data_IF_678091727305
#
_entry.id   IF_678091727305
#
_cell.length_a   1.000
_cell.length_b   1.000
_cell.length_c   1.000
_cell.angle_alpha   90.00
_cell.angle_beta   90.00
_cell.angle_gamma   90.00
#
_symmetry.space_group_name_H-M   'P 1'
#
loop_
_entity.id
_entity.type
_entity.pdbx_description
1 polymer ?
#
# COMPACT_ATOMS: atom_id res chain seq x y z
N UNK A 1 -3.49 -19.34 17.57
CA UNK A 1 -4.48 -18.53 17.11
C UNK A 1 -4.88 -18.01 18.35
N UNK A 2 -5.85 -18.24 18.78
CA UNK A 2 -7.22 -17.63 19.69
C UNK A 2 -6.34 -16.83 20.91
N UNK A 3 -5.32 -18.14 21.67
CA UNK A 3 -4.43 -17.60 22.73
C UNK A 3 -3.73 -16.69 22.39
N UNK A 4 -2.96 -16.91 20.84
CA UNK A 4 -1.84 -15.81 21.15
C UNK A 4 -2.86 -14.32 21.00
N UNK A 5 -3.79 -14.07 19.86
CA UNK A 5 -4.42 -12.78 19.94
C UNK A 5 -4.94 -12.11 20.98
N UNK A 6 -5.50 -13.47 22.15
CA UNK A 6 -5.86 -12.46 23.43
C UNK A 6 -4.88 -12.47 23.92
N UNK A 7 -3.19 -12.79 24.06
CA UNK A 7 -2.12 -12.49 24.62
C UNK A 7 -1.77 -11.06 24.10
N UNK A 8 -2.30 -10.59 22.41
CA UNK A 8 -1.84 -9.74 22.72
C UNK A 8 -2.43 -8.45 23.16
N UNK A 9 -3.63 -8.85 22.84
CA UNK A 9 -5.11 -7.70 23.35
C UNK A 9 -4.56 -7.51 25.01
N UNK A 10 -4.16 -8.35 25.62
CA UNK A 10 -3.60 -7.52 27.05
C UNK A 10 -2.42 -6.18 26.72
N UNK A 11 -2.21 -5.63 26.01
CA UNK A 11 -1.59 -4.80 25.89
C UNK A 11 -2.50 -3.08 25.48
N UNK A 12 -3.56 -3.80 25.32
CA UNK A 12 -4.34 -2.69 24.73
C UNK A 12 -5.84 -2.79 25.69
N UNK A 13 -6.55 -1.15 25.55
CA UNK A 13 -7.76 -1.08 26.07
C UNK A 13 -8.60 -1.69 25.46
N UNK A 14 -8.96 -2.97 24.25
CA UNK A 14 -9.52 -3.10 23.58
C UNK A 14 -10.66 -4.33 24.22
N UNK A 15 -10.36 -4.39 25.32
CA UNK A 15 -11.95 -5.54 25.71
C UNK A 15 -11.17 -6.73 25.20
N UNK A 16 -11.50 -8.13 25.50
CA UNK A 16 -11.71 -9.30 24.96
C UNK A 16 -11.96 -10.11 23.85
N UNK A 17 -11.46 -10.95 23.25
CA UNK A 17 -11.54 -11.53 22.23
C UNK A 17 -12.72 -12.24 22.37
N UNK A 18 -13.77 -11.90 21.00
CA UNK A 18 -14.97 -12.64 20.98
C UNK A 18 -14.81 -13.54 20.23
N UNK A 19 -14.29 -13.47 18.66
CA UNK A 19 -14.27 -13.87 17.78
C UNK A 19 -13.25 -13.02 16.99
N UNK A 20 -12.49 -14.60 15.88
CA UNK A 20 -11.92 -13.71 14.90
C UNK A 20 -12.11 -14.76 13.33
N UNK A 21 -11.78 -13.84 12.42
CA UNK A 21 -11.77 -14.39 10.95
C UNK A 21 -10.90 -13.90 10.26
N UNK A 22 -9.84 -15.03 9.44
CA UNK A 22 -8.83 -14.54 8.41
C UNK A 22 -9.56 -14.28 7.27
N UNK A 23 -8.45 -13.05 7.28
CA UNK A 23 -9.12 -11.95 5.74
C UNK A 23 -8.41 -13.15 4.62
N UNK A 24 -6.76 -12.22 4.35
CA UNK A 24 -6.31 -12.88 3.92
C UNK A 24 -4.25 -13.66 4.33
N UNK A 25 -4.23 -14.67 3.61
CA UNK A 25 -2.94 -15.66 4.57
C UNK A 25 -1.79 -15.67 3.17
N UNK A 26 -1.85 -13.84 3.05
CA UNK A 26 -0.41 -13.81 2.54
C UNK A 26 0.88 -14.07 2.62
N UNK A 27 1.71 -14.04 1.55
CA UNK A 27 3.38 -14.77 1.99
C UNK A 27 3.93 -13.19 2.52
N UNK A 28 3.30 -11.79 2.32
CA UNK A 28 4.02 -10.72 3.13
C UNK A 28 3.03 -10.64 4.88
N UNK A 29 2.08 -10.77 4.75
CA UNK A 29 0.98 -10.81 5.52
C UNK A 29 0.30 -11.41 5.91
N UNK A 30 -0.01 -11.94 7.05
CA UNK A 30 -1.67 -12.54 7.37
C UNK A 30 -2.60 -11.18 8.15
N UNK A 31 -3.97 -11.41 7.65
CA UNK A 31 -4.23 -10.24 8.20
C UNK A 31 -5.81 -10.98 9.04
N UNK A 32 -6.13 -10.44 10.20
CA UNK A 32 -7.31 -11.24 10.50
C UNK A 32 -8.29 -10.19 11.24
N UNK A 33 -9.55 -10.49 11.23
CA UNK A 33 -10.30 -9.65 11.45
C UNK A 33 -11.19 -9.98 12.90
N UNK A 34 -10.86 -9.20 13.85
CA UNK A 34 -10.97 -9.55 15.43
C UNK A 34 -12.00 -8.89 15.91
N UNK A 35 -13.27 -9.38 16.67
CA UNK A 35 -14.22 -8.83 17.01
C UNK A 35 -13.72 -9.14 18.66
N UNK A 36 -13.98 -7.59 19.46
CA UNK A 36 -14.11 -7.94 20.90
C UNK A 36 -14.77 -6.99 21.36
N UNK A 37 -14.60 -7.40 23.06
CA UNK A 37 -15.67 -6.73 23.76
C UNK A 37 -16.20 -4.85 23.43
N UNK A 38 -15.15 -3.97 22.46
CA UNK A 38 -15.07 -2.93 22.32
C UNK A 38 -15.29 -2.36 20.78
N UNK A 39 -15.55 -3.55 19.80
CA UNK A 39 -15.55 -3.52 18.59
C UNK A 39 -14.62 -4.15 17.63
N UNK A 40 -14.37 -3.76 16.21
CA UNK A 40 -13.65 -4.57 15.30
C UNK A 40 -12.96 -3.94 15.19
N UNK A 41 -10.96 -5.33 15.19
CA UNK A 41 -9.84 -4.61 14.86
C UNK A 41 -9.42 -5.32 13.67
N UNK A 42 -8.45 -4.98 12.87
CA UNK A 42 -7.44 -5.78 12.24
C UNK A 42 -6.10 -6.07 13.27
N UNK A 43 -6.03 -7.81 12.85
CA UNK A 43 -4.68 -8.16 13.55
C UNK A 43 -4.06 -8.17 12.47
N UNK A 44 -2.19 -7.49 12.27
CA UNK A 44 -1.61 -8.09 11.45
C UNK A 44 -0.81 -8.90 12.09
N UNK A 45 0.21 -9.77 11.02
CA UNK A 45 1.22 -10.18 11.83
C UNK A 45 2.04 -9.68 10.41
N UNK A 46 3.41 -9.46 10.57
CA UNK A 46 4.56 -8.89 9.60
C UNK A 46 5.03 -10.32 9.50
N UNK A 47 5.15 -10.92 8.13
CA UNK A 47 6.05 -11.76 8.01
C UNK A 47 7.47 -11.31 7.48
N UNK A 48 7.57 -10.40 7.09
CA UNK A 48 8.55 -9.58 5.54
C UNK A 48 9.46 -8.80 6.27
N UNK A 49 8.68 -7.79 6.36
CA UNK A 49 8.95 -6.05 6.80
C UNK A 49 9.89 -6.65 8.05
N UNK A 50 11.06 -5.71 8.25
CA UNK A 50 11.99 -5.40 9.39
C UNK A 50 11.17 -4.68 10.46
N UNK A 51 11.14 -4.57 11.82
CA UNK A 51 10.94 -3.55 12.86
C UNK A 51 11.27 -1.97 12.21
N UNK A 52 12.14 -1.57 11.49
CA UNK A 52 12.84 -0.41 10.60
C UNK A 52 11.97 -0.16 9.51
N UNK A 53 11.05 -0.58 9.27
CA UNK A 53 10.35 -0.06 7.70
C UNK A 53 8.81 -0.20 8.38
N UNK A 54 8.50 -1.45 9.52
CA UNK A 54 7.20 -1.18 10.04
C UNK A 54 7.33 0.49 10.72
N UNK A 55 8.70 0.78 11.33
CA UNK A 55 8.41 1.80 12.14
C UNK A 55 8.61 3.21 11.33
N UNK A 56 9.31 2.98 9.99
CA UNK A 56 8.90 3.69 9.50
C UNK A 56 7.49 4.46 8.81
N UNK A 57 7.03 3.31 8.46
CA UNK A 57 5.27 2.90 7.74
C UNK A 57 4.81 3.25 9.10
N UNK A 58 4.40 3.26 10.00
CA UNK A 58 4.17 3.82 11.29
C UNK A 58 4.13 5.20 11.57
N UNK A 59 5.12 5.72 11.03
CA UNK A 59 5.99 7.19 11.11
C UNK A 59 5.26 7.98 10.01
N UNK A 60 4.58 7.24 8.78
CA UNK A 60 4.28 8.11 7.78
C UNK A 60 2.58 8.20 7.81
N UNK A 61 2.07 7.09 8.56
CA UNK A 61 0.59 7.11 8.65
C UNK A 61 -0.02 8.00 10.07
N UNK A 62 1.21 8.12 10.74
CA UNK A 62 1.12 9.38 11.78
C UNK A 62 0.82 10.71 11.48
N UNK A 63 1.66 10.82 10.14
CA UNK A 63 1.58 12.04 8.82
C UNK A 63 0.38 12.41 8.15
N UNK A 64 0.09 10.99 7.79
CA UNK A 64 -1.82 10.58 6.94
C UNK A 64 -2.52 11.33 8.07
N UNK A 65 -2.45 10.75 9.58
CA UNK A 65 -3.64 11.43 10.48
C UNK A 65 -3.24 12.51 10.42
N UNK A 66 -2.38 13.17 11.04
CA UNK A 66 -2.26 14.47 10.91
C UNK A 66 -2.83 15.36 9.97
N UNK A 67 -2.81 14.91 8.53
CA UNK A 67 -3.81 15.20 7.04
C UNK A 67 -4.56 15.04 7.51
N UNK A 68 -5.39 14.27 8.34
CA UNK A 68 -7.00 13.89 8.06
C UNK A 68 -7.14 12.71 6.79
N UNK A 69 -5.91 12.33 5.88
CA UNK A 69 -6.19 11.22 4.99
C UNK A 69 -7.13 10.34 5.27
N UNK A 70 -7.76 9.78 4.06
CA UNK A 70 -8.29 8.47 4.31
C UNK A 70 -7.97 6.96 4.16
N UNK A 71 -7.12 6.62 5.49
CA UNK A 71 -6.68 5.50 5.40
C UNK A 71 -7.01 4.59 6.74
N UNK A 72 -6.48 3.30 6.94
CA UNK A 72 -6.37 2.50 8.37
C UNK A 72 -4.99 2.78 9.28
N UNK A 73 -5.22 3.26 10.42
CA UNK A 73 -4.39 3.70 11.04
C UNK A 73 -4.24 2.17 12.36
N UNK A 74 -2.92 2.61 12.76
CA UNK A 74 -2.51 1.68 14.01
C UNK A 74 -3.28 2.26 15.28
N UNK A 75 -3.05 1.27 16.46
CA UNK A 75 -3.78 1.23 17.12
C UNK A 75 -2.74 1.93 18.53
N UNK A 76 -2.44 2.33 19.16
CA UNK A 76 -1.20 2.44 19.99
C UNK A 76 -1.63 1.81 21.18
N UNK A 77 -0.80 1.08 22.00
CA UNK A 77 -0.80 0.03 23.23
C UNK A 77 -0.71 1.11 24.56
N UNK A 78 -0.91 0.50 25.08
CA UNK A 78 -1.03 1.24 26.82
C UNK A 78 0.65 1.67 27.08
N UNK A 79 1.61 1.47 26.53
CA UNK A 79 2.99 1.67 26.69
C UNK A 79 3.21 2.65 25.87
N UNK A 80 2.28 3.34 24.96
CA UNK A 80 2.88 4.32 24.08
C UNK A 80 3.16 3.67 22.75
N UNK A 81 3.81 2.69 22.51
CA UNK A 81 4.04 1.75 21.68
C UNK A 81 3.11 1.27 20.74
N UNK A 82 3.61 0.57 19.41
CA UNK A 82 2.84 0.13 18.16
C UNK A 82 2.49 -1.32 17.90
N UNK A 83 4.10 -1.66 18.39
CA UNK A 83 4.40 -2.91 17.62
C UNK A 83 4.20 -4.08 18.73
N UNK A 84 3.74 -5.01 18.42
CA UNK A 84 3.83 -6.35 19.73
C UNK A 84 4.54 -7.77 19.03
N UNK A 85 5.01 -8.57 19.43
CA UNK A 85 5.57 -9.57 19.41
C UNK A 85 4.16 -10.88 19.56
N UNK A 86 4.60 -11.86 18.40
CA UNK A 86 4.02 -13.13 18.68
C UNK A 86 5.06 -14.22 17.74
N UNK A 87 5.48 -14.66 18.77
CA UNK A 87 7.00 -15.70 18.47
C UNK A 87 7.60 -15.17 17.85
N UNK A 88 8.09 -15.35 17.17
CA UNK A 88 9.44 -14.69 16.08
C UNK A 88 8.81 -13.57 15.17
N UNK A 89 7.25 -13.03 14.92
CA UNK A 89 6.88 -12.08 14.13
C UNK A 89 6.66 -11.20 14.90
N UNK A 90 6.60 -9.59 14.19
CA UNK A 90 5.84 -8.55 14.69
C UNK A 90 4.42 -8.56 14.39
N UNK A 91 3.93 -8.08 15.16
CA UNK A 91 2.31 -7.79 15.19
C UNK A 91 2.25 -6.03 15.41
N UNK A 92 0.52 -5.80 14.33
CA UNK A 92 0.52 -4.30 14.79
C UNK A 92 -0.86 -4.96 15.11
N UNK A 93 -2.26 -4.14 15.74
CA UNK A 93 -3.17 -3.99 15.53
C UNK A 93 -4.04 -2.45 15.11
N UNK A 94 -4.87 -1.99 14.08
CA UNK A 94 -5.58 -1.43 13.14
C UNK A 94 -6.86 -1.27 13.93
N UNK A 95 -7.45 -0.01 13.35
CA UNK A 95 -8.64 -0.03 13.31
C UNK A 95 -9.19 -0.28 12.06
N UNK A 96 -10.12 -1.23 12.32
CA UNK A 96 -10.75 -1.89 10.87
C UNK A 96 -12.25 -0.94 10.48
N UNK A 97 -11.98 -0.73 9.07
CA UNK A 97 -13.07 -0.31 8.18
C UNK A 97 -13.82 -1.03 7.34
N UNK A 98 -15.01 -0.94 7.67
CA UNK A 98 -15.89 -1.80 7.39
C UNK A 98 -16.03 -1.50 6.02
N UNK A 99 -15.84 -2.21 4.47
CA UNK A 99 -16.44 -1.65 3.42
C UNK A 99 -15.87 -2.84 2.50
N UNK A 100 -16.03 -2.45 0.94
CA UNK A 100 -15.73 -3.18 -0.11
C UNK A 100 -14.53 -3.08 -1.12
N UNK A 101 -14.13 -3.88 -1.87
CA UNK A 101 -13.05 -3.14 -3.09
C UNK A 101 -13.76 -3.30 -4.37
N UNK A 102 -13.81 -1.69 -4.80
CA UNK A 102 -14.96 -1.06 -5.85
C UNK A 102 -14.75 -1.71 -7.08
N UNK A 103 -15.99 -1.72 -7.46
CA UNK A 103 -16.27 -1.75 -8.81
C UNK A 103 -15.71 -0.41 -9.94
N UNK A 104 -15.15 -0.53 -10.88
CA UNK A 104 -14.99 0.49 -11.50
C UNK A 104 -15.96 1.04 -12.29
N UNK A 105 -16.27 2.74 -12.51
CA UNK A 105 -16.82 3.31 -12.59
C UNK A 105 -16.64 4.81 -12.45
N UNK A 106 -16.87 5.78 -12.87
CA UNK A 106 -16.97 7.59 -13.33
C UNK A 106 -16.30 7.69 -11.87
N UNK A 107 -17.37 7.88 -10.82
CA UNK A 107 -17.29 7.92 -8.91
C UNK A 107 -15.81 7.67 -8.57
N UNK A 108 -15.55 6.21 -8.79
CA UNK A 108 -14.72 5.48 -7.81
C UNK A 108 -13.61 5.96 -8.61
N UNK A 109 -13.48 6.41 -9.61
CA UNK A 109 -12.20 7.08 -10.53
C UNK A 109 -11.97 8.04 -9.85
N UNK A 110 -12.89 9.13 -10.24
CA UNK A 110 -12.67 10.29 -9.45
C UNK A 110 -12.33 10.56 -8.07
N UNK A 111 -12.94 9.70 -7.22
CA UNK A 111 -12.73 9.58 -5.56
C UNK A 111 -11.45 8.95 -5.54
N UNK A 112 -11.23 8.05 -6.18
CA UNK A 112 -9.24 7.78 -6.44
C UNK A 112 -8.35 8.32 -6.41
N UNK A 113 -9.05 9.46 -7.65
CA UNK A 113 -7.70 10.43 -8.31
C UNK A 113 -7.41 11.69 -7.49
N UNK A 114 -8.85 12.27 -7.08
CA UNK A 114 -8.64 13.32 -6.00
C UNK A 114 -7.32 13.18 -4.55
N UNK A 115 -8.02 11.14 -4.14
CA UNK A 115 -7.38 10.97 -3.07
C UNK A 115 -5.81 10.58 -3.03
N UNK A 116 -5.35 10.20 -3.90
CA UNK A 116 -4.14 10.32 -4.85
C UNK A 116 -3.33 11.26 -4.96
N UNK A 117 -4.02 12.58 -5.44
CA UNK A 117 -3.58 13.97 -5.53
C UNK A 117 -3.39 14.57 -3.95
N UNK A 118 -4.30 14.22 -3.10
CA UNK A 118 -4.33 14.64 -1.41
C UNK A 118 -3.11 14.16 -1.33
N UNK A 119 -2.55 12.79 -1.41
CA UNK A 119 -1.33 12.16 -0.70
C UNK A 119 -0.09 12.83 -1.54
N UNK A 120 0.26 12.92 -2.84
CA UNK A 120 1.58 13.29 -3.12
C UNK A 120 1.84 14.88 -2.66
N UNK A 121 0.64 15.48 -2.58
CA UNK A 121 0.84 17.30 -2.32
C UNK A 121 1.47 17.24 -0.96
N UNK A 122 1.16 16.27 -0.22
CA UNK A 122 1.90 16.24 1.56
C UNK A 122 3.07 16.77 1.75
N UNK A 123 3.36 17.56 2.92
CA UNK A 123 4.67 18.11 3.12
C UNK A 123 5.26 16.96 4.19
N UNK A 124 6.62 17.00 4.29
CA UNK A 124 7.16 16.35 5.38
C UNK A 124 7.54 15.11 4.61
N UNK A 125 8.18 15.57 2.74
CA UNK A 125 8.82 14.27 2.33
C UNK A 125 10.03 14.21 3.22
N UNK A 126 10.83 15.12 2.61
CA UNK A 126 11.60 15.82 3.30
C UNK A 126 12.55 14.68 4.23
N UNK A 127 11.53 14.35 5.21
CA UNK A 127 12.43 13.47 6.14
C UNK A 127 12.55 12.21 5.98
N UNK A 128 12.30 11.79 4.95
CA UNK A 128 12.31 10.63 4.57
C UNK A 128 13.56 10.37 3.81
N UNK A 129 14.66 9.70 3.32
CA UNK A 129 14.98 9.66 2.09
C UNK A 129 14.53 8.79 0.60
N UNK A 130 14.95 9.73 -0.35
CA UNK A 130 14.18 9.02 -1.22
C UNK A 130 14.85 7.46 -2.04
N UNK A 131 13.64 6.88 -2.46
CA UNK A 131 14.14 5.71 -2.65
C UNK A 131 12.97 5.24 -4.53
N UNK A 132 14.21 5.54 -5.50
CA UNK A 132 13.67 5.11 -6.81
C UNK A 132 12.71 3.74 -7.02
N UNK A 133 11.43 3.39 -6.96
CA UNK A 133 11.00 1.88 -7.48
C UNK A 133 11.74 1.44 -8.52
N UNK A 134 11.62 2.18 -9.62
CA UNK A 134 12.15 2.15 -11.21
C UNK A 134 13.78 3.06 -11.02
N UNK A 135 14.12 1.92 -10.84
CA UNK A 135 15.82 2.11 -10.92
C UNK A 135 16.65 1.33 -12.33
N UNK A 136 17.00 2.06 -12.89
CA UNK A 136 17.55 1.71 -14.00
C UNK A 136 18.42 0.43 -13.90
N UNK A 137 19.59 0.82 -12.90
CA UNK A 137 20.91 0.36 -11.85
C UNK A 137 20.04 -1.16 -12.25
N UNK A 138 19.52 -1.57 -11.29
CA UNK A 138 18.62 -2.79 -10.90
C UNK A 138 17.58 -3.31 -11.53
N UNK A 139 16.84 -2.40 -12.68
CA UNK A 139 16.42 -3.40 -13.90
C UNK A 139 17.54 -3.62 -14.78
N UNK A 140 18.92 -3.04 -15.13
CA UNK A 140 19.86 -3.40 -15.95
C UNK A 140 20.25 -4.82 -15.24
N UNK A 141 20.79 -5.31 -13.99
CA UNK A 141 21.37 -6.28 -13.76
C UNK A 141 19.83 -7.50 -13.25
N UNK A 142 19.43 -7.07 -13.36
CA UNK A 142 17.68 -8.10 -13.53
C UNK A 142 18.04 -8.53 -15.02
N UNK A 143 18.06 -7.65 -15.95
CA UNK A 143 18.39 -8.00 -17.66
C UNK A 143 19.49 -8.67 -17.60
N UNK A 144 20.86 -8.94 -17.06
CA UNK A 144 22.20 -9.49 -17.12
C UNK A 144 21.64 -10.94 -16.28
N UNK A 145 20.80 -11.09 -15.40
CA UNK A 145 20.34 -12.00 -14.64
C UNK A 145 19.64 -13.10 -15.50
N UNK A 146 18.94 -12.49 -16.78
CA UNK A 146 18.14 -13.24 -17.35
C UNK A 146 18.67 -14.39 -18.05
N UNK A 147 20.35 -14.05 -18.62
CA UNK A 147 21.22 -15.33 -19.71
C UNK A 147 21.38 -16.67 -18.83
N UNK A 148 21.41 -16.27 -17.63
CA UNK A 148 21.39 -17.41 -16.40
C UNK A 148 20.17 -18.08 -15.95
N UNK A 149 19.19 -17.87 -16.18
CA UNK A 149 17.78 -17.98 -16.10
C UNK A 149 17.45 -19.46 -15.71
N UNK A 150 17.08 -20.15 -15.28
CA UNK A 150 16.75 -21.32 -15.19
C UNK A 150 15.43 -21.74 -15.85
N UNK A 151 14.61 -20.87 -16.08
CA UNK A 151 13.62 -20.77 -16.28
C UNK A 151 13.42 -19.55 -17.40
N UNK A 152 14.28 -19.61 -18.73
CA UNK A 152 13.89 -17.95 -19.28
C UNK A 152 12.67 -18.31 -20.24
N UNK A 153 11.46 -16.99 -19.92
CA UNK A 153 11.04 -16.29 -21.10
C UNK A 153 11.23 -15.62 -22.32
N UNK A 154 11.38 -15.70 -23.07
CA UNK A 154 12.59 -15.02 -24.18
C UNK A 154 11.64 -13.83 -24.74
N UNK A 155 10.29 -13.73 -24.66
CA UNK A 155 9.35 -12.80 -24.98
C UNK A 155 9.84 -11.86 -23.95
N UNK A 156 9.22 -12.02 -22.83
CA UNK A 156 8.71 -11.12 -21.49
C UNK A 156 10.31 -10.45 -21.16
N UNK A 157 11.02 -11.11 -21.61
CA UNK A 157 12.41 -10.47 -21.53
C UNK A 157 13.26 -9.40 -22.44
N UNK A 158 12.50 -9.33 -24.12
CA UNK A 158 12.73 -8.71 -24.63
C UNK A 158 12.19 -7.72 -24.77
N UNK A 159 10.64 -7.44 -24.12
CA UNK A 159 9.76 -6.93 -23.93
C UNK A 159 10.06 -5.85 -23.03
N UNK A 160 10.84 -6.49 -21.46
CA UNK A 160 11.38 -5.79 -20.74
C UNK A 160 12.43 -4.86 -20.70
N UNK A 161 13.20 -6.13 -21.45
CA UNK A 161 14.87 -4.87 -21.95
C UNK A 161 14.42 -3.86 -22.83
N UNK A 162 13.41 -4.24 -23.61
CA UNK A 162 13.08 -2.76 -24.82
C UNK A 162 12.27 -1.48 -24.11
N UNK A 163 11.58 -1.75 -23.27
CA UNK A 163 11.05 -0.83 -22.36
C UNK A 163 11.77 -0.04 -21.66
N UNK A 164 12.93 -0.99 -20.77
CA UNK A 164 14.14 -0.23 -20.12
C UNK A 164 14.81 0.79 -20.55
N UNK A 165 15.48 -0.03 -22.12
CA UNK A 165 16.41 0.85 -23.02
C UNK A 165 14.89 1.49 -23.73
N UNK A 166 14.10 1.81 -23.75
CA UNK A 166 13.17 3.07 -23.98
C UNK A 166 12.95 4.14 -22.86
N UNK A 167 13.14 3.74 -21.62
CA UNK A 167 12.70 4.49 -20.84
C UNK A 167 13.96 5.04 -19.91
N UNK A 168 15.57 4.60 -19.68
CA UNK A 168 16.10 4.90 -18.95
C UNK A 168 16.81 6.36 -19.56
N UNK A 169 16.66 7.10 -20.49
CA UNK A 169 16.93 8.31 -20.71
C UNK A 169 15.78 9.50 -20.55
N UNK A 170 15.01 8.94 -20.00
CA UNK A 170 13.31 9.63 -19.43
C UNK A 170 13.67 9.37 -18.44
N UNK A 171 13.74 8.84 -17.34
CA UNK A 171 13.08 8.56 -15.98
C UNK A 171 13.98 9.27 -15.31
N UNK A 172 15.12 9.72 -16.13
CA UNK A 172 16.22 10.98 -15.51
C UNK A 172 15.90 12.12 -15.12
N UNK A 173 14.03 12.30 -15.66
CA UNK A 173 13.99 14.28 -15.81
C UNK A 173 13.77 14.69 -14.15
N UNK A 174 14.01 15.84 -14.13
CA UNK A 174 13.68 16.75 -12.81
C UNK A 174 12.03 16.68 -12.51
N UNK A 175 11.40 15.83 -12.36
CA UNK A 175 10.14 15.08 -12.25
C UNK A 175 9.70 15.54 -10.78
N UNK A 176 7.97 16.18 -10.55
CA UNK A 176 8.32 16.21 -9.27
C UNK A 176 8.32 15.01 -7.77
N UNK A 177 8.84 15.46 -7.19
CA UNK A 177 8.75 14.29 -5.71
C UNK A 177 8.02 14.61 -4.88
N UNK A 178 7.63 13.66 -3.73
CA UNK A 178 7.02 13.83 -2.39
C UNK A 178 6.41 12.05 -2.30
N UNK A 179 5.53 11.94 -1.33
CA UNK A 179 4.87 10.96 -0.90
C UNK A 179 3.92 10.66 -2.09
N UNK A 180 4.50 9.24 -2.44
CA UNK A 180 3.33 7.79 -3.18
C UNK A 180 3.42 6.63 -2.11
N UNK A 181 2.24 6.30 -2.57
CA UNK A 181 1.62 4.83 -2.09
C UNK A 181 2.76 3.77 -2.64
N UNK A 182 2.98 3.83 -4.14
CA UNK A 182 3.81 3.13 -4.74
C UNK A 182 2.49 1.77 -5.03
N UNK A 183 1.10 1.50 -4.68
CA UNK A 183 0.28 0.20 -4.84
C UNK A 183 -0.61 0.59 -4.98
N UNK A 184 -1.29 1.43 -6.11
CA UNK A 184 -2.56 1.89 -5.73
C UNK A 184 -3.68 0.93 -6.57
N UNK A 185 -3.98 -0.05 -5.97
CA UNK A 185 -5.33 -0.48 -6.26
C UNK A 185 -5.91 -1.10 -5.86
N UNK A 186 -7.07 -1.52 -6.74
CA UNK A 186 -8.82 -1.26 -5.96
C UNK A 186 -8.40 -2.65 -4.64
N UNK A 187 -7.77 -3.44 -4.45
CA UNK A 187 -7.73 -4.25 -3.49
C UNK A 187 -7.23 -4.00 -1.88
N UNK A 188 -5.93 -3.03 -2.71
CA UNK A 188 -5.56 -1.29 -1.70
C UNK A 188 -6.47 -0.55 -1.36
N UNK A 189 -7.74 0.00 -1.46
CA UNK A 189 -8.56 0.44 -1.28
C UNK A 189 -10.16 -0.32 -0.36
N UNK A 190 -10.80 0.89 -0.14
CA UNK A 190 -11.92 -0.09 0.71
C UNK A 190 -13.15 1.57 0.79
N UNK A 191 -14.40 0.79 -0.01
CA UNK A 191 -15.23 1.74 -0.41
C UNK A 191 -16.76 1.70 0.33
N UNK A 192 -17.22 2.48 -0.08
CA UNK A 192 -18.71 2.05 0.58
C UNK A 192 -19.59 2.78 -0.67
N UNK A 193 -20.39 1.68 -1.67
CA UNK A 193 -20.78 2.17 -2.86
C UNK A 193 -19.70 2.89 -3.62
N UNK A 194 -19.91 4.56 -4.27
CA UNK A 194 -18.75 4.81 -5.01
C UNK A 194 -18.01 5.81 -3.98
N UNK A 195 -17.89 5.71 -2.25
CA UNK A 195 -17.37 6.46 -1.71
C UNK A 195 -16.11 6.31 -1.11
N UNK A 196 -14.82 6.48 -1.21
CA UNK A 196 -13.72 5.81 -0.71
C UNK A 196 -13.70 6.45 0.53
N UNK A 197 -13.39 5.28 1.44
CA UNK A 197 -13.48 5.25 2.60
C UNK A 197 -11.80 5.26 3.51
N UNK A 198 -10.89 4.38 2.44
CA UNK A 198 -9.22 4.18 3.00
C UNK A 198 -8.74 3.57 1.87
N UNK A 199 -7.71 4.15 1.70
CA UNK A 199 -6.36 3.33 1.48
C UNK A 199 -5.84 2.97 2.32
N UNK A 200 -5.18 1.28 2.03
CA UNK A 200 -4.62 0.50 2.91
C UNK A 200 -3.37 0.20 2.22
N UNK A 201 -2.78 -0.24 3.21
CA UNK A 201 -1.20 -1.32 2.64
C UNK A 201 -0.37 -0.06 2.56
N UNK A 202 -0.31 0.24 3.07
CA UNK A 202 1.29 1.32 3.03
C UNK A 202 2.61 1.05 3.22
N UNK A 203 2.91 -0.30 3.26
CA UNK A 203 3.81 -1.32 3.68
C UNK A 203 4.73 -0.67 2.33
N UNK A 204 4.57 -0.40 0.99
CA UNK A 204 5.61 0.37 -0.23
C UNK A 204 5.85 1.35 -0.36
N UNK A 205 4.97 2.55 0.49
CA UNK A 205 4.96 3.74 0.79
C UNK A 205 6.67 4.81 0.67
N UNK A 206 7.11 5.15 -0.03
CA UNK A 206 8.05 5.74 -0.28
C UNK A 206 8.11 7.56 -0.87
N UNK A 207 9.13 8.07 -1.01
CA UNK A 207 9.62 9.25 -1.92
C UNK A 207 9.98 8.87 -2.81
N UNK A 208 9.52 9.25 -3.55
CA UNK A 208 10.07 9.02 -5.38
C UNK A 208 8.90 10.30 -6.14
N UNK A 209 9.33 9.54 -7.57
CA UNK A 209 8.68 10.83 -8.50
C UNK A 209 7.34 10.41 -8.69
N UNK A 210 6.08 11.47 -8.04
CA UNK A 210 4.83 11.84 -8.21
C UNK A 210 4.44 10.96 -9.53
N UNK A 211 4.72 10.81 -10.68
CA UNK A 211 4.29 10.20 -11.61
C UNK A 211 4.06 8.38 -11.52
N UNK A 212 4.98 8.06 -11.16
CA UNK A 212 4.87 6.57 -10.09
C UNK A 212 3.45 5.95 -9.77
N UNK A 213 2.77 6.73 -8.75
CA UNK A 213 1.65 6.88 -8.27
C UNK A 213 0.50 7.32 -9.61
N UNK A 214 0.40 8.23 -10.52
CA UNK A 214 -0.17 8.47 -11.60
C UNK A 214 0.07 7.47 -12.33
N UNK A 215 0.61 6.69 -12.69
CA UNK A 215 0.69 5.43 -13.67
C UNK A 215 0.15 4.57 -12.64
N UNK A 216 0.59 4.09 -11.69
CA UNK A 216 -0.24 2.89 -10.97
C UNK A 216 -1.55 3.12 -10.78
N UNK A 217 -1.90 4.34 -10.29
CA UNK A 217 -3.30 4.38 -10.04
C UNK A 217 -4.13 3.84 -11.57
N UNK A 218 -3.45 4.69 -12.90
CA UNK A 218 -4.09 4.47 -13.86
C UNK A 218 -4.02 3.13 -14.28
N UNK A 219 -2.95 2.12 -14.03
CA UNK A 219 -3.29 0.62 -14.05
C UNK A 219 -3.95 -0.41 -13.12
N UNK A 220 -4.32 0.46 -11.65
CA UNK A 220 -5.60 -0.29 -10.66
C UNK A 220 -6.74 0.11 -11.03
N UNK A 221 -6.71 1.53 -11.58
CA UNK A 221 -8.48 1.90 -11.32
C UNK A 221 -8.84 2.11 -12.84
N UNK A 222 -8.03 2.24 -14.29
CA UNK A 222 -8.32 2.96 -15.52
C UNK A 222 -8.35 1.39 -16.31
N UNK A 223 -7.74 0.23 -15.90
CA UNK A 223 -8.48 -1.19 -16.76
C UNK A 223 -9.44 -2.06 -16.80
N UNK A 224 -10.34 -2.24 -17.42
CA UNK A 224 -11.46 -2.97 -17.30
C UNK A 224 -10.92 -4.59 -19.00
N UNK A 225 -10.97 -5.57 -18.21
CA UNK A 225 -10.71 -6.78 -18.94
C UNK A 225 -9.49 -6.86 -19.42
N UNK A 226 -8.52 -6.35 -19.01
CA UNK A 226 -7.57 -6.16 -19.12
C UNK A 226 -6.53 -5.14 -20.28
N UNK A 227 -7.69 -3.85 -20.78
CA UNK A 227 -7.86 -3.36 -21.39
C UNK A 227 -7.97 -1.86 -21.02
N UNK A 228 -7.34 -0.77 -21.47
CA UNK A 228 -7.14 1.11 -21.17
C UNK A 228 -8.53 1.27 -21.12
N UNK A 229 -9.07 1.78 -20.52
CA UNK A 229 -10.44 2.64 -20.65
C UNK A 229 -9.84 3.81 -20.83
N UNK A 230 -9.77 4.75 -21.85
CA UNK A 230 -9.49 5.87 -22.32
C UNK A 230 -10.46 7.09 -21.16
N UNK A 231 -11.54 6.59 -21.28
CA UNK A 231 -12.47 7.89 -20.66
C UNK A 231 -11.83 7.51 -18.98
N UNK A 232 -12.08 6.48 -18.23
CA UNK A 232 -11.53 6.02 -16.83
C UNK A 232 -9.99 7.22 -16.92
N UNK A 233 -9.42 7.20 -17.96
CA UNK A 233 -8.30 7.37 -17.31
C UNK A 233 -7.73 8.76 -17.91
N UNK A 234 -8.90 9.57 -18.29
CA UNK A 234 -9.15 11.18 -18.86
C UNK A 234 -9.70 11.28 -17.47
N UNK A 235 -10.76 10.83 -17.00
CA UNK A 235 -11.20 11.18 -15.34
C UNK A 235 -10.69 11.51 -14.24
N UNK A 236 -9.61 10.07 -14.01
CA UNK A 236 -8.50 10.04 -12.83
C UNK A 236 -7.58 11.33 -13.03
N UNK A 237 -7.27 11.95 -14.57
CA UNK A 237 -6.43 12.54 -14.66
C UNK A 237 -6.50 13.83 -14.49
N UNK A 238 -7.94 14.37 -14.48
CA UNK A 238 -8.49 15.54 -14.47
C UNK A 238 -9.29 15.54 -13.12
N UNK A 239 -9.16 14.81 -12.18
CA UNK A 239 -9.54 14.59 -10.82
C UNK A 239 -8.29 15.04 -10.17
N UNK A 240 -6.83 14.62 -10.45
CA UNK A 240 -5.92 14.70 -9.94
C UNK A 240 -5.19 16.02 -9.81
#
# INVERSE_FOLDING_TARGET
MNREISNVLKNYNLGTLIKYNSLTNGFANENYRIETGKGVFLYRICKQQSILEIQNEINFLKILKKAKFPAAYPIMRIDDTYICQKAKYPVIIYDFIEGEIPKLNENTVTEIGCAVAKLNLLKGAEVFNSHYIINVQNATELINQFSTAKHPYPQLFRDYSNAIDYLKDKIHDNLPKGFIHADVFKDNTIFKGDKLLAIIDFENFCVDTLLFDVAMTINGFCFVDNQLDLKLMKLFLDAY
#
